data_IF_856362949574
#
_entry.id   IF_856362949574
#
_cell.length_a   1.000
_cell.length_b   1.000
_cell.length_c   1.000
_cell.angle_alpha   90.00
_cell.angle_beta   90.00
_cell.angle_gamma   90.00
#
_symmetry.space_group_name_H-M   'P 1'
#
loop_
_entity.id
_entity.type
_entity.pdbx_description
1 polymer ?
#
# COMPACT_ATOMS: atom_id res chain seq x y z
N UNK A 1 -18.08 25.27 -15.79
CA UNK A 1 -17.45 24.57 -14.37
C UNK A 1 -17.49 23.05 -13.82
N UNK A 2 -17.15 22.41 -14.27
CA UNK A 2 -17.64 20.93 -13.62
C UNK A 2 -17.23 20.33 -12.13
N UNK A 3 -17.76 20.00 -11.70
CA UNK A 3 -17.75 19.39 -9.94
C UNK A 3 -17.16 18.78 -10.12
N UNK A 4 -15.62 18.13 -9.83
CA UNK A 4 -15.52 16.93 -9.83
C UNK A 4 -15.63 16.35 -8.18
N UNK A 5 -16.26 15.40 -8.53
CA UNK A 5 -16.45 14.40 -7.42
C UNK A 5 -15.66 13.80 -6.80
N UNK A 6 -14.90 14.67 -5.54
CA UNK A 6 -14.12 13.73 -4.90
C UNK A 6 -14.62 12.36 -4.50
N UNK A 7 -14.72 11.29 -5.24
CA UNK A 7 -14.90 10.00 -4.64
C UNK A 7 -13.86 9.70 -3.65
N UNK A 8 -14.27 9.45 -2.55
CA UNK A 8 -13.72 8.89 -1.07
C UNK A 8 -13.56 7.74 -1.05
N UNK A 9 -12.45 7.03 -1.88
CA UNK A 9 -11.47 6.02 -1.12
C UNK A 9 -10.38 6.10 -0.88
N UNK A 10 -10.02 5.50 -0.18
CA UNK A 10 -8.88 5.42 0.98
C UNK A 10 -8.04 4.55 0.11
N UNK A 11 -7.79 4.53 -1.28
CA UNK A 11 -6.61 3.89 -2.32
C UNK A 11 -5.57 5.18 -2.07
N UNK A 12 -4.80 4.50 -1.27
CA UNK A 12 -3.15 5.06 -1.31
C UNK A 12 -2.55 5.86 -2.44
N UNK A 13 -1.82 6.15 -2.66
CA UNK A 13 -1.02 6.68 -4.13
C UNK A 13 -0.77 5.30 -4.73
N UNK A 14 -0.55 4.08 -4.30
CA UNK A 14 -0.15 2.98 -4.81
C UNK A 14 -1.42 2.43 -5.12
N UNK A 15 -1.69 2.39 -6.56
CA UNK A 15 -3.30 1.32 -6.84
C UNK A 15 -3.30 -0.37 -6.47
N UNK A 16 -4.20 -0.63 -5.66
CA UNK A 16 -4.49 -2.09 -4.77
C UNK A 16 -4.04 -2.38 -4.05
N UNK A 17 -3.09 -1.78 -3.13
CA UNK A 17 -3.20 -1.53 -1.92
C UNK A 17 -3.65 -1.33 -0.91
N UNK A 18 -3.97 -2.03 0.01
CA UNK A 18 -5.05 -2.02 1.17
C UNK A 18 -4.24 -1.67 2.65
N UNK A 19 -3.74 -0.50 2.75
CA UNK A 19 -3.18 -0.17 3.63
C UNK A 19 -3.89 0.72 4.61
N UNK A 20 -3.47 0.67 5.98
CA UNK A 20 -4.09 1.84 6.97
C UNK A 20 -3.48 3.02 6.50
N UNK A 21 -4.31 4.07 6.82
CA UNK A 21 -4.11 5.11 6.72
C UNK A 21 -2.43 5.98 7.58
N UNK A 22 -2.65 5.69 8.71
CA UNK A 22 -0.94 5.65 8.71
C UNK A 22 0.50 5.50 8.40
N UNK A 23 0.04 4.01 8.02
CA UNK A 23 0.97 3.38 6.67
C UNK A 23 1.18 4.33 5.29
N UNK A 24 -0.08 4.67 4.75
CA UNK A 24 0.39 5.68 4.03
C UNK A 24 0.87 7.34 4.30
N UNK A 25 0.90 7.56 5.66
CA UNK A 25 1.34 8.86 5.54
C UNK A 25 3.00 8.35 5.89
N UNK A 26 2.93 7.93 6.79
CA UNK A 26 4.65 7.59 6.66
C UNK A 26 5.59 6.98 5.33
N UNK A 27 4.74 6.11 4.70
CA UNK A 27 5.28 5.97 3.07
C UNK A 27 5.76 7.17 2.59
N UNK A 28 4.43 8.34 2.33
CA UNK A 28 4.48 9.67 2.01
C UNK A 28 5.53 10.51 2.66
N UNK A 29 5.78 10.42 3.90
CA UNK A 29 6.65 11.03 4.18
C UNK A 29 8.14 10.80 4.24
N UNK A 30 8.24 9.33 3.69
CA UNK A 30 9.67 8.47 3.23
C UNK A 30 9.79 8.93 1.60
N UNK A 31 9.15 9.75 0.97
CA UNK A 31 8.92 9.85 -0.45
C UNK A 31 8.89 8.39 -1.02
N UNK A 32 8.31 7.55 -0.49
CA UNK A 32 7.75 6.16 -1.28
C UNK A 32 6.37 6.46 -1.94
N UNK A 33 6.39 6.70 -3.24
CA UNK A 33 5.00 6.62 -3.95
C UNK A 33 5.15 5.64 -4.71
N UNK A 34 6.12 5.05 -5.09
CA UNK A 34 5.79 3.95 -6.28
C UNK A 34 6.20 2.62 -5.57
N UNK A 35 5.40 1.60 -6.43
CA UNK A 35 5.32 0.09 -5.78
C UNK A 35 6.47 -0.05 -6.18
N UNK A 36 8.24 -0.35 -7.47
CA UNK A 36 8.89 -0.46 -8.04
C UNK A 36 9.72 -0.40 -6.68
N UNK A 37 9.78 0.72 -5.92
CA UNK A 37 10.25 2.32 -4.22
C UNK A 37 9.66 1.05 -3.32
N UNK A 38 8.43 0.55 -3.25
CA UNK A 38 7.85 0.18 -2.02
C UNK A 38 8.67 -1.40 -1.81
N UNK A 39 8.79 -1.94 -3.06
CA UNK A 39 9.09 -3.50 -3.08
C UNK A 39 11.09 -3.49 -2.50
N UNK A 40 11.22 -2.71 -3.25
CA UNK A 40 12.92 -2.62 -2.88
C UNK A 40 13.46 -2.30 -1.56
N UNK A 41 12.59 -1.61 -1.12
CA UNK A 41 12.52 -1.21 0.40
C UNK A 41 11.58 -2.03 1.46
N UNK A 42 11.20 -2.57 0.94
CA UNK A 42 10.12 -4.11 1.53
C UNK A 42 10.52 -4.64 3.06
N UNK A 43 11.61 -4.81 2.92
CA UNK A 43 12.70 -5.87 4.54
C UNK A 43 12.62 -4.52 5.23
N UNK A 44 13.08 -3.39 4.69
CA UNK A 44 13.81 -2.69 5.67
C UNK A 44 12.55 -1.13 6.32
N UNK A 45 10.91 -1.52 5.88
CA UNK A 45 10.18 -0.79 5.97
C UNK A 45 10.16 -0.85 7.30
N UNK A 46 10.69 -1.86 8.48
CA UNK A 46 10.54 -1.70 9.85
C UNK A 46 11.83 -0.96 10.27
N UNK A 47 12.34 -0.46 9.86
CA UNK A 47 13.20 0.69 10.07
C UNK A 47 12.64 2.25 9.84
N UNK A 48 11.76 2.38 9.05
CA UNK A 48 11.40 3.67 9.00
C UNK A 48 10.60 4.49 10.17
N UNK A 49 10.87 5.62 10.33
CA UNK A 49 9.86 6.47 11.30
C UNK A 49 8.56 6.13 10.97
N UNK A 50 7.68 6.02 11.75
CA UNK A 50 6.92 5.37 11.62
C UNK A 50 5.43 4.41 11.00
N UNK A 51 6.29 3.66 10.93
CA UNK A 51 6.44 2.28 10.13
C UNK A 51 7.20 0.90 11.04
N UNK A 52 6.06 0.63 11.92
CA UNK A 52 6.33 -0.76 12.70
C UNK A 52 6.82 -2.21 12.61
N UNK A 53 7.38 -3.18 12.66
CA UNK A 53 7.05 -4.40 12.10
C UNK A 53 6.40 -4.76 12.26
N UNK A 54 4.90 -5.04 12.45
CA UNK A 54 3.75 -5.36 12.33
C UNK A 54 2.94 -4.55 11.23
N UNK A 55 3.38 -3.23 10.99
CA UNK A 55 3.05 -2.83 9.76
C UNK A 55 3.81 -3.14 8.59
N UNK A 56 4.94 -2.89 8.67
CA UNK A 56 5.75 -3.59 7.38
C UNK A 56 5.65 -4.68 6.98
N UNK A 57 5.17 -5.70 8.21
CA UNK A 57 4.55 -6.99 7.58
C UNK A 57 3.28 -7.28 6.54
N UNK A 58 2.47 -6.38 7.63
CA UNK A 58 1.06 -5.86 6.74
C UNK A 58 1.34 -5.44 5.12
N UNK A 59 2.39 -4.55 4.93
CA UNK A 59 2.50 -3.73 3.51
C UNK A 59 2.94 -5.25 2.70
N UNK A 60 4.06 -5.93 2.78
CA UNK A 60 4.59 -7.29 2.31
C UNK A 60 3.55 -8.09 2.00
N UNK A 61 2.87 -8.71 2.77
CA UNK A 61 1.31 -9.27 2.86
C UNK A 61 0.40 -8.53 1.57
N UNK A 62 0.35 -7.22 1.69
CA UNK A 62 -0.40 -6.81 0.44
C UNK A 62 0.28 -6.47 -0.65
N UNK A 63 1.10 -6.37 -1.04
CA UNK A 63 2.59 -6.86 -1.96
C UNK A 63 2.46 -7.79 -2.73
N UNK A 64 2.24 -9.13 -1.79
CA UNK A 64 1.97 -10.28 -2.07
C UNK A 64 0.64 -10.57 -3.20
N UNK A 65 -0.15 -9.86 -2.34
CA UNK A 65 -1.79 -10.24 -2.73
C UNK A 65 -1.88 -9.20 -3.73
N UNK A 66 -1.20 -8.29 -4.55
CA UNK A 66 -1.23 -7.98 -5.24
C UNK A 66 -0.43 -8.27 -6.74
N UNK A 67 0.59 -8.91 -6.32
CA UNK A 67 1.56 -9.87 -7.02
C UNK A 67 1.13 -11.14 -7.70
N UNK A 68 0.14 -11.73 -6.63
CA UNK A 68 -0.72 -13.18 -7.15
C UNK A 68 -1.64 -12.79 -8.49
N UNK A 69 -1.14 -13.24 -9.94
CA UNK A 69 -2.33 -13.00 -10.39
C UNK A 69 -3.94 -13.70 -10.02
N UNK A 70 -4.85 -12.53 -10.09
CA UNK A 70 -6.35 -13.27 -9.46
C UNK A 70 -6.46 -14.69 -9.82
N UNK A 71 -6.25 -15.49 -9.21
CA UNK A 71 -6.28 -17.15 -9.46
C UNK A 71 -8.35 -16.88 -8.88
N UNK A 72 -8.79 -16.75 -9.80
CA UNK A 72 -10.08 -16.62 -10.09
C UNK A 72 -10.84 -17.73 -8.75
N UNK A 73 -10.66 -16.80 -7.75
CA UNK A 73 -11.92 -18.07 -6.43
C UNK A 73 -13.05 -18.52 -7.56
N UNK A 74 -13.51 -20.03 -7.60
CA UNK A 74 -14.10 -20.31 -7.82
C UNK A 74 -15.07 -20.05 -7.12
N UNK A 75 -16.13 -19.16 -7.41
CA UNK A 75 -17.37 -19.16 -7.10
C UNK A 75 -17.66 -20.41 -6.79
N UNK A 76 -18.32 -20.71 -4.88
CA UNK A 76 -19.14 -21.81 -4.94
C UNK A 76 -19.87 -21.71 -3.88
#
# INVERSE_FOLDING_TARGET
MAKAYYSSRREGHIPGLRLPQSVWVALRAQGIMHIDWLRAVADQLHLLPGIGRKSAQLVREELVRIAAPEKQSPSR
#
